data_IF_698937924360
#
_entry.id   IF_698937924360
#
_cell.length_a   1.000
_cell.length_b   1.000
_cell.length_c   1.000
_cell.angle_alpha   90.00
_cell.angle_beta   90.00
_cell.angle_gamma   90.00
#
_symmetry.space_group_name_H-M   'P 1'
#
loop_
_entity.id
_entity.type
_entity.pdbx_description
1 polymer ?
#
# COMPACT_ATOMS: atom_id res chain seq x y z
N UNK A 1 -10.50 -4.65 -29.21
CA UNK A 1 -9.21 -5.18 -28.46
C UNK A 1 -9.50 -6.67 -27.39
N UNK A 2 -9.20 -7.73 -27.69
CA UNK A 2 -9.51 -8.88 -26.90
C UNK A 2 -8.61 -8.30 -25.48
N UNK A 3 -9.66 -9.03 -24.53
CA UNK A 3 -9.23 -9.38 -22.99
C UNK A 3 -7.63 -9.76 -22.99
N UNK A 4 -6.54 -9.25 -22.62
CA UNK A 4 -4.84 -10.37 -23.04
C UNK A 4 -4.59 -11.24 -21.78
N UNK A 5 -5.32 -12.06 -22.07
CA UNK A 5 -4.83 -13.42 -21.07
C UNK A 5 -3.55 -14.22 -20.50
N UNK A 6 -3.22 -13.50 -21.95
CA UNK A 6 -1.37 -13.69 -21.63
C UNK A 6 -0.57 -12.61 -20.81
N UNK A 7 -1.26 -12.03 -20.33
CA UNK A 7 -0.58 -10.70 -19.65
C UNK A 7 -0.36 -11.37 -17.60
N UNK A 8 0.30 -11.33 -17.30
CA UNK A 8 0.92 -11.37 -15.50
C UNK A 8 -0.13 -10.71 -15.00
N UNK A 9 -0.36 -8.91 -15.58
CA UNK A 9 -1.31 -7.90 -14.50
C UNK A 9 -2.74 -8.71 -14.80
N UNK A 10 -3.32 -8.61 -13.39
CA UNK A 10 -4.51 -9.05 -13.49
C UNK A 10 -5.34 -7.67 -13.34
N UNK A 11 -6.63 -7.63 -13.96
CA UNK A 11 -7.51 -6.54 -13.63
C UNK A 11 -8.62 -6.63 -12.69
N UNK A 12 -9.40 -6.16 -11.61
CA UNK A 12 -10.27 -6.51 -10.90
C UNK A 12 -11.80 -6.13 -11.86
N UNK A 13 -12.39 -7.27 -11.55
CA UNK A 13 -13.86 -7.92 -12.31
C UNK A 13 -14.55 -6.29 -12.46
N UNK A 14 -15.49 -6.38 -13.35
CA UNK A 14 -16.20 -4.43 -13.58
C UNK A 14 -17.44 -5.22 -12.49
N UNK A 15 -17.63 -6.30 -12.36
CA UNK A 15 -19.06 -6.43 -11.37
C UNK A 15 -18.65 -6.46 -9.82
N UNK A 16 -17.14 -6.14 -9.39
CA UNK A 16 -16.13 -5.69 -8.11
C UNK A 16 -16.43 -4.15 -8.10
N UNK A 17 -15.96 -3.37 -9.21
CA UNK A 17 -16.01 -2.58 -9.77
C UNK A 17 -17.12 -2.09 -9.34
N UNK A 18 -18.19 -2.05 -10.57
CA UNK A 18 -19.43 -1.48 -10.15
C UNK A 18 -20.53 -2.01 -8.86
N UNK A 19 -19.69 -2.79 -7.61
CA UNK A 19 -20.42 -3.21 -6.60
C UNK A 19 -19.69 -2.22 -5.26
N UNK A 20 -18.95 -1.56 -5.65
CA UNK A 20 -17.82 -0.25 -5.17
C UNK A 20 -18.10 0.60 -5.48
N UNK A 21 -18.78 1.10 -6.46
CA UNK A 21 -20.09 2.42 -7.18
C UNK A 21 -20.60 2.22 -6.57
N UNK A 22 -21.66 1.43 -6.42
CA UNK A 22 -22.71 1.17 -5.57
C UNK A 22 -22.62 1.80 -4.50
N UNK A 23 -21.92 0.93 -3.78
CA UNK A 23 -21.62 1.19 -2.23
C UNK A 23 -21.42 2.72 -1.38
N UNK A 24 -20.37 3.18 -2.51
CA UNK A 24 -20.16 4.93 -2.57
C UNK A 24 -21.26 5.59 -3.30
N UNK A 25 -22.34 5.50 -3.82
CA UNK A 25 -23.41 5.88 -4.42
C UNK A 25 -24.06 6.04 -3.17
N UNK A 26 -24.43 5.08 -2.47
CA UNK A 26 -25.52 4.84 -1.91
C UNK A 26 -24.99 5.91 -0.22
N UNK A 27 -23.97 6.22 -0.47
CA UNK A 27 -23.04 7.13 1.12
C UNK A 27 -23.10 8.13 0.45
N UNK A 28 -22.96 8.58 -0.90
CA UNK A 28 -22.88 9.91 -0.93
C UNK A 28 -24.59 10.50 -1.23
N UNK A 29 -25.62 9.59 -1.07
CA UNK A 29 -26.54 9.44 -1.43
C UNK A 29 -27.52 10.44 0.16
N UNK A 30 -26.93 9.52 0.72
CA UNK A 30 -26.78 9.78 2.53
C UNK A 30 -26.38 10.94 2.89
N UNK A 31 -25.28 11.41 2.22
CA UNK A 31 -24.18 12.82 2.90
C UNK A 31 -24.77 13.68 1.58
N UNK A 32 -25.95 13.76 1.08
CA UNK A 32 -26.21 14.49 0.17
C UNK A 32 -24.58 14.85 -0.48
N UNK A 33 -23.55 14.34 -0.89
CA UNK A 33 -23.07 14.86 -2.20
C UNK A 33 -22.65 14.40 -3.25
N UNK A 34 -22.36 15.57 -4.01
CA UNK A 34 -23.19 15.35 -5.63
C UNK A 34 -21.87 14.30 -6.12
N UNK A 35 -20.80 15.04 -6.73
CA UNK A 35 -19.20 14.55 -7.00
C UNK A 35 -18.00 14.23 -5.66
N UNK A 36 -17.26 12.75 -6.06
CA UNK A 36 -16.25 12.78 -5.30
C UNK A 36 -15.45 13.31 -6.30
N UNK A 37 -14.16 14.03 -5.59
CA UNK A 37 -13.27 14.31 -6.01
C UNK A 37 -11.60 13.29 -5.63
N UNK A 38 -11.49 12.18 -6.60
CA UNK A 38 -10.01 12.01 -6.03
C UNK A 38 -8.92 12.57 -6.92
N UNK A 39 -7.91 13.13 -6.11
CA UNK A 39 -6.78 13.63 -6.88
C UNK A 39 -5.18 12.82 -6.79
N UNK A 40 -4.92 12.05 -7.02
CA UNK A 40 -3.32 11.53 -6.86
C UNK A 40 -2.52 11.30 -7.87
N UNK A 41 -1.09 11.65 -7.36
CA UNK A 41 0.59 11.41 -7.71
C UNK A 41 0.82 10.65 -7.19
N UNK A 42 0.83 10.19 -6.53
CA UNK A 42 1.38 8.93 -5.36
C UNK A 42 1.52 7.37 -5.84
N UNK A 43 1.96 7.06 -6.16
CA UNK A 43 2.14 5.34 -6.75
C UNK A 43 2.16 4.41 -5.44
N UNK A 44 2.44 4.78 -3.98
CA UNK A 44 2.54 4.16 -3.22
C UNK A 44 1.17 4.04 -2.31
N UNK A 45 0.84 5.13 -2.28
CA UNK A 45 0.24 5.78 -1.47
C UNK A 45 -1.03 5.72 -1.88
N UNK A 46 -1.98 5.46 -3.41
CA UNK A 46 -2.35 6.61 -4.14
C UNK A 46 -3.22 5.31 -4.43
N UNK A 47 -3.54 4.60 -3.51
CA UNK A 47 -4.04 3.02 -3.97
C UNK A 47 -6.17 3.59 -4.40
N UNK A 48 -6.83 4.65 -3.65
CA UNK A 48 -8.11 4.90 -3.32
C UNK A 48 -8.29 5.28 -4.92
N UNK A 49 -7.22 5.85 -5.88
CA UNK A 49 -7.60 6.26 -7.02
C UNK A 49 -7.79 4.76 -8.31
N UNK A 50 -6.89 4.29 -7.79
CA UNK A 50 -7.02 2.47 -8.54
C UNK A 50 -8.59 1.98 -7.84
N UNK A 51 -8.28 1.94 -6.75
CA UNK A 51 -9.81 1.35 -6.46
C UNK A 51 -11.24 1.77 -6.97
N UNK A 52 -11.25 2.81 -7.59
CA UNK A 52 -12.24 3.47 -7.92
C UNK A 52 -12.27 3.17 -9.57
N UNK A 53 -10.74 3.20 -10.46
CA UNK A 53 -10.39 2.70 -12.09
C UNK A 53 -10.47 1.84 -12.19
N UNK A 54 -9.22 0.77 -11.27
CA UNK A 54 -8.13 0.45 -11.83
C UNK A 54 -7.39 0.73 -12.58
N UNK A 55 -6.89 1.45 -12.55
CA UNK A 55 -5.65 2.49 -12.86
C UNK A 55 -4.97 2.64 -12.38
N UNK A 56 -3.94 2.68 -12.19
CA UNK A 56 -2.86 2.78 -11.65
C UNK A 56 -1.97 4.25 -11.74
N UNK A 57 -2.33 5.09 -10.61
CA UNK A 57 -1.75 6.28 -10.09
C UNK A 57 0.35 6.00 -10.40
N UNK A 58 -0.14 7.02 -11.30
CA UNK A 58 1.19 7.57 -12.00
C UNK A 58 2.26 8.23 -10.92
N UNK A 59 3.33 8.14 -10.85
CA UNK A 59 4.12 8.65 -9.80
C UNK A 59 4.63 10.56 -10.93
N UNK A 60 4.90 11.49 -10.40
CA UNK A 60 4.91 12.67 -10.70
C UNK A 60 3.84 13.02 -12.25
N UNK A 61 3.04 12.22 -12.53
CA UNK A 61 2.29 12.18 -13.64
C UNK A 61 0.38 12.14 -12.56
N UNK A 62 -0.04 13.42 -12.11
CA UNK A 62 -1.45 13.70 -11.64
C UNK A 62 -2.41 12.90 -12.04
N UNK A 63 -3.71 12.15 -11.80
CA UNK A 63 -4.52 12.08 -12.37
C UNK A 63 -6.06 12.42 -11.28
N UNK A 64 -6.87 12.84 -11.89
CA UNK A 64 -8.23 13.82 -11.26
C UNK A 64 -9.00 12.72 -11.43
N UNK A 65 -10.15 11.72 -10.74
CA UNK A 65 -10.75 11.26 -10.95
C UNK A 65 -12.50 11.96 -10.45
N UNK A 66 -13.35 12.34 -11.43
CA UNK A 66 -14.48 12.97 -10.53
C UNK A 66 -15.72 12.26 -10.67
N UNK A 67 -16.00 11.55 -9.75
CA UNK A 67 -17.00 10.67 -9.73
C UNK A 67 -18.54 11.15 -9.06
N UNK A 68 -19.19 10.80 -9.80
CA UNK A 68 -20.95 11.59 -9.81
C UNK A 68 -21.88 10.72 -8.62
N UNK A 69 -22.96 11.20 -8.13
CA UNK A 69 -23.48 10.06 -7.81
C UNK A 69 -24.32 9.29 -8.54
N UNK A 70 -24.72 9.69 -9.40
CA UNK A 70 -25.80 9.42 -10.29
C UNK A 70 -25.61 9.00 -11.83
N UNK A 71 -24.12 9.40 -12.16
CA UNK A 71 -23.35 9.12 -13.34
C UNK A 71 -22.11 8.25 -13.73
N UNK A 72 -21.70 8.04 -14.84
CA UNK A 72 -19.94 7.82 -14.88
C UNK A 72 -19.28 8.74 -14.66
N UNK A 73 -18.34 8.08 -14.36
CA UNK A 73 -16.91 8.86 -14.07
C UNK A 73 -16.39 9.79 -14.82
N UNK A 74 -15.64 10.75 -14.75
CA UNK A 74 -15.01 11.73 -15.63
C UNK A 74 -13.31 11.35 -15.16
N UNK A 75 -12.35 11.59 -15.66
CA UNK A 75 -10.78 11.18 -15.90
C UNK A 75 -10.61 12.25 -16.08
N UNK A 76 -9.36 13.02 -15.43
CA UNK A 76 -8.45 14.37 -15.71
C UNK A 76 -7.02 13.27 -16.18
N UNK A 77 -6.31 13.73 -17.14
CA UNK A 77 -4.71 12.94 -17.04
C UNK A 77 -3.62 13.94 -17.24
N UNK A 78 -2.97 13.52 -16.56
CA UNK A 78 -1.41 14.88 -16.89
C UNK A 78 -0.45 14.39 -18.09
N UNK A 79 -0.35 14.75 -18.72
CA UNK A 79 0.99 14.42 -19.63
C UNK A 79 0.37 13.86 -21.24
N UNK A 80 -0.82 13.86 -21.38
CA UNK A 80 -1.11 12.92 -22.42
C UNK A 80 -1.60 14.34 -23.91
N UNK A 81 -2.10 13.60 -24.94
CA UNK A 81 -2.30 14.01 -25.86
C UNK A 81 -3.78 14.49 -25.66
N UNK A 82 -4.54 15.78 -26.44
CA UNK A 82 -6.09 16.07 -25.51
C UNK A 82 -6.83 14.50 -26.25
N UNK A 83 -7.60 13.99 -25.17
CA UNK A 83 -7.99 12.37 -25.40
C UNK A 83 -9.09 12.20 -26.57
N UNK A 84 -9.60 13.71 -27.26
CA UNK A 84 -10.30 13.91 -28.53
C UNK A 84 -9.37 13.19 -29.63
N UNK A 85 -7.81 13.27 -29.36
CA UNK A 85 -7.15 12.57 -30.60
C UNK A 85 -6.88 11.50 -30.16
N UNK A 86 -7.13 10.70 -29.38
CA UNK A 86 -6.62 9.48 -28.78
C UNK A 86 -7.96 8.51 -29.07
N UNK A 87 -7.74 7.07 -29.50
CA UNK A 87 -8.56 6.14 -29.04
C UNK A 87 -9.19 6.14 -27.36
N UNK A 88 -10.33 5.78 -28.03
CA UNK A 88 -10.92 5.47 -26.58
C UNK A 88 -10.62 4.07 -26.13
N UNK A 89 -10.11 3.79 -24.92
CA UNK A 89 -9.43 2.54 -23.88
C UNK A 89 -10.31 1.66 -24.59
N UNK A 90 -9.99 0.02 -24.62
CA UNK A 90 -10.87 -1.13 -24.80
C UNK A 90 -12.10 -1.11 -23.34
N UNK A 91 -13.13 -1.43 -23.36
CA UNK A 91 -14.36 -1.57 -22.20
C UNK A 91 -13.74 -2.32 -21.28
N UNK A 92 -12.38 -3.10 -21.48
CA UNK A 92 -12.08 -3.63 -20.12
C UNK A 92 -11.19 -2.73 -19.36
N UNK A 93 -10.53 -1.68 -20.22
CA UNK A 93 -9.51 -0.91 -19.39
C UNK A 93 -10.14 0.01 -18.84
N UNK A 94 -10.74 0.83 -19.50
CA UNK A 94 -11.87 1.80 -19.23
C UNK A 94 -13.33 1.72 -18.26
N UNK A 95 -13.50 1.41 -17.21
CA UNK A 95 -14.42 1.24 -17.01
C UNK A 95 -15.44 2.38 -16.59
N UNK A 96 -16.77 2.03 -16.86
CA UNK A 96 -17.66 3.25 -16.02
C UNK A 96 -16.74 5.17 -16.00
N UNK A 97 -16.25 5.28 -17.18
CA UNK A 97 -15.88 6.02 -17.76
C UNK A 97 -16.22 6.99 -18.50
N UNK A 98 -17.16 8.21 -18.88
CA UNK A 98 -17.79 8.86 -19.93
C UNK A 98 -16.99 9.40 -20.66
N UNK A 99 -15.88 10.37 -19.51
CA UNK A 99 -15.54 11.55 -20.04
C UNK A 99 -14.15 11.37 -20.19
N UNK A 100 -13.51 11.37 -20.67
CA UNK A 100 -11.81 11.90 -20.61
C UNK A 100 -11.32 13.25 -20.85
N UNK A 101 -10.63 13.97 -19.81
CA UNK A 101 -9.80 15.19 -20.14
C UNK A 101 -8.33 14.62 -20.06
N UNK A 102 -8.03 15.68 -20.60
CA UNK A 102 -5.94 15.60 -20.78
C UNK A 102 -5.58 17.47 -21.03
N UNK A 103 -4.36 17.25 -20.72
CA UNK A 103 -3.76 18.46 -20.98
C UNK A 103 -1.80 18.32 -20.45
N UNK A 104 -0.99 18.73 -21.13
CA UNK A 104 0.34 19.27 -20.76
C UNK A 104 0.64 20.28 -19.48
N UNK A 105 0.14 19.26 -18.38
CA UNK A 105 0.73 20.34 -17.04
C UNK A 105 1.71 19.43 -16.24
N UNK A 106 2.56 19.95 -15.38
CA UNK A 106 3.42 19.16 -14.68
C UNK A 106 3.76 20.09 -13.46
N UNK A 107 3.49 19.77 -11.95
CA UNK A 107 4.34 20.40 -11.09
C UNK A 107 5.46 20.70 -11.29
N UNK A 108 6.48 21.10 -11.73
CA UNK A 108 7.48 21.65 -12.23
C UNK A 108 7.46 22.54 -13.15
N UNK A 109 6.22 22.65 -13.82
CA UNK A 109 5.93 23.49 -15.06
C UNK A 109 4.75 24.67 -14.46
N UNK A 110 4.90 25.82 -13.50
CA UNK A 110 4.48 26.33 -12.97
C UNK A 110 3.32 27.02 -13.38
N UNK A 111 3.49 27.53 -14.57
CA UNK A 111 2.60 28.25 -15.64
C UNK A 111 1.86 27.31 -15.79
N UNK A 112 1.72 26.05 -15.50
CA UNK A 112 0.97 24.72 -16.35
C UNK A 112 -0.36 24.50 -14.70
N UNK A 113 0.05 25.14 -13.48
CA UNK A 113 -0.83 24.45 -12.19
C UNK A 113 -1.88 24.88 -12.41
N UNK A 114 -2.66 25.51 -13.25
CA UNK A 114 -4.43 25.49 -12.90
C UNK A 114 -4.91 24.81 -14.05
N UNK A 115 -4.50 24.11 -14.95
CA UNK A 115 -5.01 23.34 -15.78
C UNK A 115 -5.91 22.22 -15.89
N UNK A 116 -4.86 21.33 -14.75
CA UNK A 116 -6.12 20.34 -14.14
C UNK A 116 -7.39 20.98 -13.33
N UNK A 117 -7.29 21.66 -12.57
CA UNK A 117 -8.52 22.63 -12.34
C UNK A 117 -9.28 23.15 -12.95
N UNK A 118 -9.00 24.09 -13.83
CA UNK A 118 -9.67 24.36 -15.05
C UNK A 118 -10.47 23.32 -15.74
N UNK A 119 -9.79 21.96 -15.75
CA UNK A 119 -11.03 20.77 -16.49
C UNK A 119 -11.49 20.46 -15.55
N UNK A 120 -10.76 20.35 -14.16
CA UNK A 120 -12.05 19.84 -12.81
C UNK A 120 -13.09 20.65 -12.93
N UNK A 121 -13.04 22.08 -13.00
CA UNK A 121 -14.33 22.91 -12.97
C UNK A 121 -15.01 22.97 -14.40
N UNK A 122 -14.82 22.71 -15.27
CA UNK A 122 -15.34 22.42 -16.43
C UNK A 122 -16.56 21.37 -16.43
N UNK A 123 -16.63 20.15 -15.74
CA UNK A 123 -17.02 18.69 -15.24
C UNK A 123 -17.96 19.11 -13.81
N UNK A 124 -17.54 20.12 -12.82
CA UNK A 124 -18.13 20.04 -11.62
C UNK A 124 -19.32 21.41 -11.78
N UNK A 125 -18.76 22.28 -12.51
CA UNK A 125 -19.75 23.08 -12.96
C UNK A 125 -21.42 22.76 -13.12
N UNK A 126 -21.26 21.50 -13.95
CA UNK A 126 -22.20 21.52 -14.71
C UNK A 126 -23.62 21.30 -13.66
N UNK A 127 -23.57 21.24 -12.43
CA UNK A 127 -24.14 21.27 -11.45
C UNK A 127 -24.17 22.80 -10.34
N UNK A 128 -25.34 23.05 -10.48
CA UNK A 128 -25.55 24.58 -9.44
C UNK A 128 -25.37 24.46 -8.06
N UNK A 129 -24.55 25.17 -7.23
CA UNK A 129 -24.54 24.50 -5.86
C UNK A 129 -23.84 23.20 -5.26
N UNK A 130 -22.87 22.27 -5.88
CA UNK A 130 -22.69 21.17 -5.94
C UNK A 130 -21.59 20.87 -4.85
N UNK A 131 -22.48 19.79 -3.76
CA UNK A 131 -21.72 19.43 -2.87
C UNK A 131 -20.26 18.13 -3.42
N UNK A 132 -19.32 18.87 -2.96
CA UNK A 132 -17.95 17.97 -3.45
C UNK A 132 -17.48 17.53 -2.07
N UNK A 133 -16.96 16.05 -2.54
CA UNK A 133 -16.48 15.62 -1.51
C UNK A 133 -14.88 15.18 -2.25
N UNK A 134 -13.98 15.71 -0.84
CA UNK A 134 -12.62 15.82 -1.26
C UNK A 134 -12.39 14.07 -0.78
N UNK A 135 -11.64 13.38 -1.30
CA UNK A 135 -10.85 12.17 -0.67
C UNK A 135 -9.46 12.27 -0.50
N UNK A 136 -9.22 12.15 0.33
CA UNK A 136 -7.35 11.46 0.38
C UNK A 136 -6.93 13.27 0.22
N UNK A 137 -7.38 14.21 1.18
CA UNK A 137 -7.08 15.37 0.90
C UNK A 137 -5.39 16.08 1.13
N UNK A 138 -4.89 14.87 1.73
CA UNK A 138 -3.56 15.61 1.95
C UNK A 138 -2.65 14.68 0.51
N UNK A 139 -3.25 14.22 -0.53
CA UNK A 139 -2.41 14.30 -1.66
C UNK A 139 -3.10 15.22 -2.64
N UNK A 140 -3.99 16.27 -2.52
CA UNK A 140 -4.30 16.85 -3.08
C UNK A 140 -3.63 18.33 -3.28
N UNK A 141 -3.20 18.67 -4.52
CA UNK A 141 -2.30 19.69 -4.98
C UNK A 141 -3.08 21.50 -4.25
N UNK A 142 -2.34 22.27 -3.53
CA UNK A 142 -2.85 23.30 -3.09
C UNK A 142 -3.64 24.07 -3.88
N UNK A 143 -2.69 24.03 -4.97
CA UNK A 143 -2.76 24.90 -6.37
C UNK A 143 -4.02 24.74 -7.18
N UNK A 144 -4.34 22.92 -7.24
CA UNK A 144 -5.10 22.49 -7.86
C UNK A 144 -6.84 22.89 -6.55
N UNK A 145 -6.78 22.54 -5.59
CA UNK A 145 -7.88 23.28 -4.70
C UNK A 145 -8.17 24.70 -4.62
N UNK A 146 -7.03 25.54 -4.39
CA UNK A 146 -6.94 26.81 -5.07
C UNK A 146 -7.82 27.16 -5.95
N UNK A 147 -7.78 26.85 -6.92
CA UNK A 147 -8.37 27.23 -8.07
C UNK A 147 -10.06 26.80 -8.23
N UNK A 148 -10.13 25.49 -7.48
CA UNK A 148 -11.65 24.65 -7.50
C UNK A 148 -12.56 26.20 -6.79
N UNK A 149 -11.90 26.34 -5.31
CA UNK A 149 -12.37 27.40 -4.42
C UNK A 149 -12.65 28.78 -5.09
N UNK A 150 -11.87 29.53 -6.08
CA UNK A 150 -11.68 30.61 -6.90
C UNK A 150 -13.10 30.47 -7.92
N UNK A 151 -13.00 29.32 -8.45
CA UNK A 151 -14.12 29.44 -9.69
C UNK A 151 -15.22 28.26 -9.59
N UNK A 152 -15.12 27.93 -8.10
CA UNK A 152 -16.69 27.37 -7.86
C UNK A 152 -16.81 28.25 -6.56
N UNK A 153 -17.42 29.40 -6.03
CA UNK A 153 -17.39 30.22 -5.38
C UNK A 153 -19.25 29.37 -4.49
N UNK A 154 -19.79 29.10 -5.40
CA UNK A 154 -21.33 28.58 -5.07
C UNK A 154 -20.84 27.11 -4.13
N UNK A 155 -19.93 26.71 -4.66
CA UNK A 155 -19.94 24.91 -4.26
C UNK A 155 -19.53 24.95 -2.58
N UNK A 156 -19.76 23.88 -1.87
CA UNK A 156 -19.95 23.06 -0.44
C UNK A 156 -18.67 22.14 -0.99
N UNK A 157 -17.45 22.71 -0.38
CA UNK A 157 -16.34 21.80 -0.14
C UNK A 157 -16.57 20.54 1.23
N UNK A 158 -16.71 19.51 1.21
CA UNK A 158 -16.36 18.25 2.46
C UNK A 158 -15.43 17.73 2.41
N UNK A 159 -14.63 16.85 3.46
CA UNK A 159 -14.14 15.67 3.75
C UNK A 159 -15.04 14.30 3.55
N UNK A 160 -14.41 13.88 2.48
CA UNK A 160 -14.92 12.62 2.11
C UNK A 160 -14.00 11.20 2.86
N UNK A 161 -12.47 11.44 2.86
CA UNK A 161 -11.93 10.37 2.99
C UNK A 161 -12.02 9.73 4.20
N UNK A 162 -12.56 9.71 5.27
CA UNK A 162 -12.64 8.56 6.13
C UNK A 162 -13.70 7.71 5.84
N UNK A 163 -14.98 8.42 5.73
CA UNK A 163 -16.29 7.35 5.34
C UNK A 163 -15.72 6.18 3.79
N UNK A 164 -14.81 6.91 2.97
CA UNK A 164 -14.32 6.20 1.75
C UNK A 164 -13.16 5.00 1.91
N UNK A 165 -12.87 5.55 2.73
CA UNK A 165 -11.49 4.62 3.23
C UNK A 165 -11.70 3.40 4.06
N UNK A 166 -13.00 4.12 5.23
CA UNK A 166 -13.50 2.87 5.86
C UNK A 166 -14.65 2.19 4.89
N UNK A 167 -15.10 1.65 3.57
CA UNK A 167 -15.41 1.11 2.46
C UNK A 167 -14.50 0.00 1.88
N UNK A 168 -12.85 1.21 2.05
CA UNK A 168 -11.75 0.47 1.27
C UNK A 168 -11.23 -1.18 1.93
N UNK A 169 -11.31 -0.30 3.30
CA UNK A 169 -10.49 -1.57 4.14
C UNK A 169 -10.84 -2.58 4.21
N UNK A 170 -12.29 -2.99 4.18
CA UNK A 170 -12.68 -4.06 3.74
C UNK A 170 -13.05 -5.19 2.18
N UNK A 171 -11.80 -5.91 2.36
CA UNK A 171 -11.79 -6.48 1.00
C UNK A 171 -12.79 -7.33 0.82
N UNK A 172 -13.14 -7.11 -0.91
CA UNK A 172 -14.27 -8.47 -1.38
C UNK A 172 -13.11 -10.10 -1.33
N UNK A 173 -13.92 -10.93 -1.30
CA UNK A 173 -13.32 -12.29 -2.18
C UNK A 173 -12.70 -11.68 -2.88
N UNK A 174 -12.85 -11.09 -4.21
CA UNK A 174 -12.06 -11.16 -5.63
C UNK A 174 -10.32 -10.46 -4.83
N UNK A 175 -10.41 -9.09 -4.10
CA UNK A 175 -9.82 -8.49 -3.53
C UNK A 175 -8.67 -9.46 -2.85
N UNK A 176 -9.34 -10.31 -1.45
CA UNK A 176 -8.24 -11.54 -0.97
C UNK A 176 -7.38 -12.20 -1.94
N UNK A 177 -8.23 -12.63 -3.01
CA UNK A 177 -7.05 -13.73 -3.95
C UNK A 177 -6.46 -12.85 -4.50
N UNK A 178 -6.84 -11.62 -4.94
CA UNK A 178 -4.89 -11.07 -5.51
C UNK A 178 -4.28 -10.79 -4.31
N UNK A 179 -4.73 -10.63 -2.63
CA UNK A 179 -3.97 -10.39 -1.48
C UNK A 179 -3.15 -11.24 -1.39
N UNK A 180 -3.37 -12.73 -1.77
CA UNK A 180 -2.95 -13.79 -1.85
C UNK A 180 -1.94 -14.57 -2.82
N UNK A 181 -2.63 -14.06 -4.02
CA UNK A 181 -1.34 -14.20 -5.36
C UNK A 181 -0.31 -13.43 -4.71
N UNK A 182 -0.22 -12.21 -4.26
CA UNK A 182 0.95 -11.45 -3.85
C UNK A 182 1.79 -11.99 -2.78
N UNK A 183 0.59 -12.39 -1.89
CA UNK A 183 1.80 -13.18 -0.78
C UNK A 183 2.47 -14.29 -1.20
N UNK A 184 2.38 -15.25 -2.07
CA UNK A 184 2.48 -16.26 -2.57
C UNK A 184 4.19 -15.77 -3.47
N UNK A 185 3.66 -14.89 -4.16
CA UNK A 185 4.94 -13.94 -5.21
C UNK A 185 5.75 -13.68 -3.84
N UNK A 186 5.59 -12.81 -3.31
CA UNK A 186 6.73 -12.48 -2.07
C UNK A 186 7.32 -13.67 -1.69
N UNK A 187 6.71 -14.41 -1.32
CA UNK A 187 7.11 -16.37 -0.52
C UNK A 187 8.07 -16.80 -1.68
N UNK A 188 7.59 -16.61 -2.71
CA UNK A 188 8.41 -17.00 -3.98
C UNK A 188 10.10 -16.44 -4.06
N UNK A 189 9.86 -14.89 -3.91
CA UNK A 189 11.17 -14.16 -4.22
C UNK A 189 12.20 -13.97 -2.88
N UNK A 190 11.39 -14.31 -1.66
CA UNK A 190 12.25 -14.81 -0.45
C UNK A 190 13.12 -16.39 -0.81
N UNK A 191 12.47 -16.95 -1.36
CA UNK A 191 12.63 -18.51 -1.80
C UNK A 191 14.13 -18.46 -2.76
N UNK A 192 13.70 -17.35 -3.63
CA UNK A 192 14.72 -16.75 -4.53
C UNK A 192 16.22 -16.41 -4.02
N UNK A 193 16.24 -15.83 -2.92
CA UNK A 193 17.09 -14.54 -2.36
C UNK A 193 17.72 -15.73 -1.20
N UNK A 194 17.05 -16.75 -1.17
CA UNK A 194 17.68 -17.47 0.19
C UNK A 194 18.84 -18.22 -0.98
N UNK A 195 18.58 -18.98 -1.91
CA UNK A 195 19.25 -19.48 -3.11
C UNK A 195 20.36 -18.86 -3.67
N UNK A 196 20.24 -17.28 -3.58
CA UNK A 196 21.12 -16.20 -4.43
C UNK A 196 22.39 -15.68 -3.31
N UNK A 197 21.28 -15.43 -2.20
CA UNK A 197 22.39 -14.21 -0.90
C UNK A 197 23.66 -15.44 -1.01
N UNK A 198 25.14 -14.78 -0.71
CA UNK A 198 26.16 -15.56 -0.50
C UNK A 198 27.58 -14.57 -0.29
N UNK A 199 28.39 -14.78 0.09
CA UNK A 199 29.52 -14.10 0.79
C UNK A 199 30.08 -13.43 -0.62
N UNK A 200 30.69 -12.41 -0.28
CA UNK A 200 31.13 -11.51 -1.89
C UNK A 200 29.82 -10.30 -2.45
N UNK A 201 28.47 -10.93 -2.38
CA UNK A 201 27.58 -10.43 -3.03
C UNK A 201 27.64 -8.50 -2.26
N UNK A 202 27.36 -7.98 -2.71
CA UNK A 202 26.73 -6.24 -2.28
C UNK A 202 25.25 -6.39 -1.68
N UNK A 203 25.02 -6.00 -0.56
CA UNK A 203 23.55 -5.60 -0.09
C UNK A 203 22.83 -5.31 -1.18
N UNK A 204 23.49 -3.87 -2.24
CA UNK A 204 22.41 -3.54 -3.40
C UNK A 204 22.34 -4.84 -4.39
N UNK A 205 23.35 -5.51 -4.82
CA UNK A 205 22.78 -6.57 -5.67
C UNK A 205 21.63 -7.45 -5.14
N UNK A 206 21.64 -8.01 -4.06
CA UNK A 206 20.32 -8.97 -3.28
C UNK A 206 19.27 -7.66 -3.46
N UNK A 207 19.05 -6.67 -3.27
CA UNK A 207 18.28 -5.86 -3.28
C UNK A 207 17.38 -5.32 -4.97
N UNK A 208 18.52 -5.67 -6.25
CA UNK A 208 18.21 -5.80 -7.30
C UNK A 208 17.60 -7.22 -7.68
N UNK A 209 18.46 -8.23 -7.39
CA UNK A 209 17.43 -9.59 -7.44
C UNK A 209 16.57 -9.82 -6.60
N UNK A 210 16.07 -9.60 -5.34
CA UNK A 210 14.32 -9.14 -5.26
C UNK A 210 13.56 -8.45 -5.82
N UNK A 211 14.18 -7.40 -6.53
CA UNK A 211 13.73 -6.69 -7.35
C UNK A 211 12.76 -6.97 -9.12
N UNK A 212 14.43 -7.76 -9.32
CA UNK A 212 14.01 -8.74 -10.57
C UNK A 212 12.66 -9.62 -10.74
N UNK A 213 13.15 -10.47 -9.86
CA UNK A 213 12.43 -11.88 -9.33
C UNK A 213 11.05 -11.32 -8.87
N UNK A 214 10.88 -10.30 -8.41
CA UNK A 214 9.13 -9.72 -8.68
C UNK A 214 8.79 -8.95 -9.22
N UNK A 215 9.57 -8.22 -10.69
CA UNK A 215 9.07 -7.86 -11.65
C UNK A 215 8.41 -8.70 -12.65
N UNK A 216 9.59 -9.94 -12.71
CA UNK A 216 9.93 -10.82 -14.00
C UNK A 216 8.57 -11.79 -13.55
N UNK A 217 8.19 -12.01 -12.39
CA UNK A 217 7.26 -12.63 -11.64
C UNK A 217 5.65 -12.16 -11.73
N UNK A 218 5.67 -10.66 -12.41
CA UNK A 218 4.30 -9.92 -12.22
C UNK A 218 3.87 -8.92 -11.50
N UNK A 219 5.09 -8.63 -10.19
CA UNK A 219 5.07 -7.11 -9.66
C UNK A 219 4.85 -5.87 -10.27
N UNK A 220 4.06 -5.33 -9.91
CA UNK A 220 3.52 -3.98 -11.37
C UNK A 220 4.70 -2.85 -10.13
N UNK A 221 4.82 -2.95 -8.66
CA UNK A 221 5.54 -1.95 -8.02
C UNK A 221 6.10 -2.41 -6.72
N UNK A 222 6.63 -1.78 -5.89
CA UNK A 222 6.71 -1.87 -4.71
C UNK A 222 8.80 -1.56 -4.16
N UNK A 223 8.52 -1.89 -3.06
CA UNK A 223 10.09 -1.49 -1.80
C UNK A 223 10.77 -3.11 -1.90
N UNK A 224 11.36 -3.08 -2.43
CA UNK A 224 12.64 -4.05 -1.71
C UNK A 224 13.71 -3.27 -0.46
N UNK A 225 14.02 -3.48 0.96
CA UNK A 225 14.63 -2.78 1.34
C UNK A 225 15.61 -4.62 1.91
N UNK A 226 17.30 -3.69 1.61
CA UNK A 226 18.32 -4.82 1.94
C UNK A 226 19.05 -4.13 2.86
N UNK A 227 19.21 -4.61 4.32
CA UNK A 227 20.75 -3.96 4.66
C UNK A 227 21.33 -5.31 5.65
N UNK A 228 22.68 -4.60 5.61
CA UNK A 228 23.55 -5.90 6.08
C UNK A 228 24.89 -5.49 7.05
N UNK A 229 24.96 -6.22 7.73
CA UNK A 229 26.15 -6.08 8.81
C UNK A 229 26.65 -7.05 9.57
N UNK A 230 27.71 -6.47 10.62
CA UNK A 230 28.57 -7.72 11.30
C UNK A 230 27.13 -8.38 12.49
N UNK A 231 26.91 -9.84 12.72
CA UNK A 231 26.23 -10.30 13.99
C UNK A 231 26.95 -9.37 15.01
N UNK A 232 25.56 -9.13 15.89
CA UNK A 232 26.44 -8.39 17.09
C UNK A 232 26.29 -6.42 16.84
N UNK A 233 26.07 -6.13 16.05
CA UNK A 233 25.48 -5.14 15.69
C UNK A 233 24.12 -4.82 14.99
N UNK A 234 23.43 -3.27 15.21
CA UNK A 234 21.72 -3.54 14.71
C UNK A 234 22.08 -3.27 13.36
N UNK A 235 21.64 -4.07 12.51
CA UNK A 235 21.33 -4.08 10.91
C UNK A 235 19.52 -3.86 10.71
N UNK A 236 19.04 -2.50 11.13
CA UNK A 236 17.18 -2.47 10.75
C UNK A 236 17.48 -2.04 9.12
N UNK A 237 16.28 -1.99 8.70
CA UNK A 237 16.10 -1.69 7.39
C UNK A 237 16.45 -0.15 7.67
N UNK A 238 16.89 0.48 6.69
CA UNK A 238 17.52 2.05 6.73
C UNK A 238 17.08 2.89 5.62
N UNK A 239 16.54 3.96 5.57
CA UNK A 239 16.50 4.92 4.41
C UNK A 239 17.88 5.11 3.50
N UNK A 240 18.96 4.68 4.13
CA UNK A 240 20.39 4.60 3.67
C UNK A 240 20.73 3.07 3.36
N UNK A 241 19.80 2.37 3.21
CA UNK A 241 19.91 0.86 2.35
C UNK A 241 20.75 0.88 1.20
N UNK A 242 21.48 1.83 0.41
CA UNK A 242 21.97 2.48 -0.32
C UNK A 242 23.63 1.90 -0.07
N UNK A 243 24.09 1.28 1.16
CA UNK A 243 25.22 1.53 1.48
C UNK A 243 26.56 0.80 0.65
N UNK A 244 26.01 -0.25 -0.45
CA UNK A 244 26.21 -0.98 -1.43
C UNK A 244 27.70 -1.91 -1.11
N UNK A 245 27.63 -2.30 0.27
CA UNK A 245 28.34 -2.58 1.08
C UNK A 245 28.58 -4.50 0.73
N UNK A 246 29.86 -4.43 0.72
CA UNK A 246 30.29 -5.87 0.72
C UNK A 246 29.66 -7.24 1.73
N UNK A 247 28.89 -7.77 1.52
CA UNK A 247 28.26 -8.89 2.84
C UNK A 247 29.42 -10.05 2.61
N UNK A 248 29.91 -10.10 4.06
CA UNK A 248 30.76 -11.37 4.50
C UNK A 248 30.10 -12.20 5.07
N UNK A 249 31.00 -13.37 5.22
CA UNK A 249 30.74 -14.56 6.09
C UNK A 249 30.36 -14.12 7.47
N UNK A 250 29.45 -14.47 8.10
CA UNK A 250 29.22 -14.21 9.20
C UNK A 250 28.00 -12.72 9.45
N UNK A 251 28.22 -12.30 8.63
CA UNK A 251 27.00 -11.06 8.50
C UNK A 251 25.73 -11.73 8.61
N UNK A 252 24.84 -10.49 9.44
CA UNK A 252 22.97 -10.42 8.99
C UNK A 252 23.25 -10.10 7.98
N UNK A 253 22.33 -10.19 7.23
CA UNK A 253 21.12 -9.56 6.31
C UNK A 253 19.69 -9.51 6.40
N UNK A 254 19.21 -8.46 6.73
CA UNK A 254 17.44 -8.03 6.98
C UNK A 254 17.34 -7.53 5.59
N UNK A 255 16.45 -8.42 4.98
CA UNK A 255 15.63 -8.26 4.08
C UNK A 255 13.89 -8.16 3.94
N UNK A 256 13.57 -7.14 3.44
CA UNK A 256 11.70 -6.46 3.26
C UNK A 256 12.05 -6.57 1.79
N UNK A 257 10.25 -7.30 1.55
CA UNK A 257 9.81 -7.14 0.28
C UNK A 257 8.18 -6.87 0.62
N UNK A 258 8.47 -5.69 0.07
CA UNK A 258 6.60 -4.94 0.13
C UNK A 258 6.36 -4.65 -1.20
N UNK A 259 6.29 -5.58 -1.53
CA UNK A 259 5.64 -5.19 -3.37
C UNK A 259 4.41 -5.64 -3.45
N UNK A 260 3.54 -5.10 -4.66
CA UNK A 260 2.86 -5.47 -5.01
C UNK A 260 2.23 -6.59 -6.04
N UNK A 261 1.42 -7.35 -6.38
CA UNK A 261 1.43 -8.48 -7.23
C UNK A 261 0.83 -8.02 -8.61
N UNK A 262 0.06 -9.02 -9.44
CA UNK A 262 -0.53 -8.95 -10.57
C UNK A 262 -2.28 -8.58 -10.12
N UNK A 263 -2.37 -6.76 -10.15
CA UNK A 263 -3.50 -6.41 -9.56
C UNK A 263 -3.35 -5.51 -8.79
N UNK A 264 -2.18 -5.20 -8.40
CA UNK A 264 -1.59 -4.33 -7.47
C UNK A 264 -1.90 -3.77 -6.22
N UNK A 265 -2.27 -5.02 -5.62
CA UNK A 265 -2.26 -5.22 -4.14
C UNK A 265 -0.73 -5.70 -3.58
N UNK A 266 -0.95 -4.79 -2.25
CA UNK A 266 0.49 -4.77 -1.81
C UNK A 266 0.26 -6.17 -0.63
N UNK A 267 1.45 -6.60 -0.64
CA UNK A 267 1.89 -7.11 0.49
C UNK A 267 3.00 -7.09 1.08
N UNK A 268 3.22 -7.31 2.45
CA UNK A 268 4.71 -7.27 3.08
C UNK A 268 5.20 -7.95 4.00
N UNK A 269 6.65 -8.52 3.80
CA UNK A 269 7.66 -10.29 4.18
C UNK A 269 8.84 -9.39 4.57
N UNK A 270 9.04 -9.70 5.84
CA UNK A 270 10.51 -9.50 6.26
C UNK A 270 11.20 -10.57 7.30
N UNK A 271 12.45 -11.14 6.88
CA UNK A 271 12.99 -12.06 7.12
C UNK A 271 14.43 -11.59 7.87
N UNK A 272 15.22 -12.32 8.11
CA UNK A 272 16.51 -12.13 8.49
C UNK A 272 17.52 -13.49 8.09
N UNK A 273 18.20 -13.13 7.26
CA UNK A 273 19.42 -13.81 6.99
C UNK A 273 20.80 -14.54 7.68
N UNK A 274 21.13 -15.03 7.95
CA UNK A 274 22.85 -15.09 8.35
C UNK A 274 23.57 -16.03 7.41
N UNK A 275 24.82 -15.39 6.96
CA UNK A 275 25.33 -15.72 6.13
C UNK A 275 26.70 -16.45 6.81
N UNK A 276 26.87 -17.90 5.76
CA UNK A 276 27.98 -19.07 6.44
C UNK A 276 28.12 -19.62 7.52
N UNK A 277 27.44 -19.10 8.64
CA UNK A 277 27.09 -19.19 10.26
C UNK A 277 25.88 -19.44 10.54
N UNK A 278 26.08 -20.09 11.65
CA UNK A 278 24.68 -19.92 12.73
C UNK A 278 24.29 -18.64 13.38
N UNK A 279 22.92 -18.15 13.30
CA UNK A 279 22.89 -16.89 14.18
C UNK A 279 23.79 -16.77 15.58
N UNK A 280 24.24 -15.44 16.53
CA UNK A 280 24.11 -15.57 17.70
C UNK A 280 23.06 -15.64 18.41
N UNK A 281 23.35 -16.43 19.64
CA UNK A 281 22.31 -16.57 20.95
C UNK A 281 21.30 -15.28 20.96
N UNK A 282 22.05 -13.50 20.73
CA UNK A 282 21.68 -12.65 21.20
C UNK A 282 20.12 -12.52 19.87
N UNK A 283 20.22 -13.15 18.57
CA UNK A 283 19.95 -12.45 17.77
C UNK A 283 18.87 -13.66 17.38
N UNK A 284 18.94 -14.84 17.92
CA UNK A 284 17.93 -15.64 18.23
C UNK A 284 16.91 -15.25 19.18
N UNK A 285 17.65 -14.73 20.43
CA UNK A 285 16.80 -14.44 21.36
C UNK A 285 15.57 -13.59 20.83
N UNK A 286 16.30 -11.99 20.77
CA UNK A 286 15.65 -11.07 19.77
C UNK A 286 14.63 -11.57 18.89
N UNK A 287 14.85 -12.69 17.87
CA UNK A 287 13.88 -12.77 16.79
C UNK A 287 12.53 -13.58 17.81
N UNK A 288 13.07 -14.34 18.67
CA UNK A 288 12.07 -15.43 19.41
C UNK A 288 11.31 -14.11 19.63
N UNK A 289 11.47 -13.02 20.80
CA UNK A 289 10.82 -11.86 21.41
C UNK A 289 10.01 -11.49 19.79
N UNK A 290 10.46 -11.19 19.02
CA UNK A 290 10.22 -10.60 17.74
C UNK A 290 8.59 -11.27 17.51
N UNK A 291 8.61 -12.58 16.81
CA UNK A 291 8.10 -14.01 16.97
C UNK A 291 6.79 -13.80 17.80
N UNK A 292 6.94 -13.98 18.87
CA UNK A 292 6.16 -14.05 20.27
C UNK A 292 5.11 -13.03 20.06
N UNK A 293 5.91 -12.08 19.92
CA UNK A 293 5.20 -10.46 19.72
C UNK A 293 3.90 -10.30 18.84
N UNK A 294 4.66 -11.10 17.28
CA UNK A 294 3.78 -11.74 16.42
C UNK A 294 2.62 -12.21 16.82
N UNK A 295 3.00 -13.36 17.02
CA UNK A 295 1.91 -14.28 17.25
C UNK A 295 0.87 -13.69 18.84
N UNK A 296 1.10 -13.08 19.39
CA UNK A 296 0.29 -12.58 20.70
C UNK A 296 -0.42 -11.47 19.57
N UNK A 297 -0.01 -11.22 19.04
CA UNK A 297 -0.92 -9.75 17.94
C UNK A 297 -1.90 -10.71 17.19
N UNK A 298 -1.42 -11.84 16.59
CA UNK A 298 -2.43 -12.35 15.65
C UNK A 298 -3.48 -12.98 16.71
N UNK A 299 -3.27 -13.20 17.16
CA UNK A 299 -4.30 -14.32 18.38
C UNK A 299 -5.65 -13.40 18.82
N UNK A 300 -5.26 -11.86 18.62
CA UNK A 300 -5.79 -11.37 19.30
C UNK A 300 -6.49 -10.11 17.39
N UNK A 301 -6.08 -10.70 16.49
CA UNK A 301 -6.45 -9.81 15.46
C UNK A 301 -7.80 -10.68 15.14
N UNK A 302 -8.78 -10.19 15.33
CA UNK A 302 -10.57 -10.43 15.14
C UNK A 302 -11.51 -9.12 15.08
N UNK A 303 -12.73 -9.77 14.90
CA UNK A 303 -13.68 -8.13 15.19
C UNK A 303 -13.89 -7.56 16.29
N UNK A 304 -13.80 -6.02 16.34
CA UNK A 304 -14.03 -5.58 17.74
C UNK A 304 -12.57 -4.93 18.47
N UNK A 305 -11.38 -5.32 18.06
CA UNK A 305 -10.11 -5.79 18.87
C UNK A 305 -9.82 -3.82 18.82
N UNK A 306 -9.14 -3.83 19.32
CA UNK A 306 -8.63 -2.07 19.67
C UNK A 306 -7.31 -2.28 19.28
N UNK A 307 -6.56 -1.18 18.21
CA UNK A 307 -5.45 -0.76 18.54
C UNK A 307 -4.48 -0.72 19.05
N UNK A 308 -5.13 -0.33 20.59
CA UNK A 308 -4.75 0.65 21.50
C UNK A 308 -4.06 -0.34 22.28
N UNK A 309 -4.85 -1.55 22.89
CA UNK A 309 -4.97 -2.99 23.63
C UNK A 309 -3.14 -3.70 22.81
N UNK A 310 -3.73 -3.76 21.24
CA UNK A 310 -2.40 -4.34 20.70
C UNK A 310 -1.17 -3.81 20.83
N UNK A 311 -1.09 -2.45 20.52
CA UNK A 311 0.20 -1.78 20.81
C UNK A 311 0.29 -1.71 22.22
N UNK A 312 -0.26 -1.67 23.17
CA UNK A 312 0.63 -1.48 24.68
C UNK A 312 1.22 -2.88 24.74
N UNK A 313 0.04 -4.24 24.25
CA UNK A 313 0.44 -5.49 24.67
C UNK A 313 2.13 -5.69 23.78
N UNK A 314 2.35 -5.43 22.33
CA UNK A 314 3.45 -4.99 22.05
C UNK A 314 4.53 -4.71 22.28
N UNK A 315 4.34 -3.18 23.42
CA UNK A 315 4.95 -2.31 23.68
C UNK A 315 5.83 -3.53 25.01
N UNK A 316 4.51 -3.74 25.97
CA UNK A 316 4.88 -4.29 27.43
C UNK A 316 5.64 -5.65 26.79
N UNK A 317 5.69 -6.75 25.97
CA UNK A 317 6.29 -7.60 26.02
C UNK A 317 7.97 -7.47 25.74
N UNK A 318 7.74 -6.49 24.70
CA UNK A 318 9.56 -5.73 23.91
C UNK A 318 9.97 -5.32 25.14
N UNK A 319 9.62 -4.18 26.17
CA UNK A 319 10.30 -3.59 27.42
C UNK A 319 10.32 -4.59 27.87
N UNK A 320 9.69 -5.74 28.75
CA UNK A 320 9.71 -6.25 29.71
C UNK A 320 10.87 -7.79 29.59
N UNK A 321 11.65 -7.83 28.23
CA UNK A 321 12.29 -8.08 27.62
C UNK A 321 13.31 -7.87 27.26
N UNK A 322 13.27 -6.25 28.08
CA UNK A 322 15.07 -5.65 27.61
C UNK A 322 14.88 -5.11 26.33
N UNK A 323 13.91 -4.81 25.29
CA UNK A 323 14.27 -4.22 24.17
C UNK A 323 13.46 -3.00 24.16
N UNK A 324 13.75 -1.85 23.32
CA UNK A 324 13.33 -0.66 22.98
C UNK A 324 11.65 -0.65 22.53
N UNK A 325 10.97 -0.13 23.19
CA UNK A 325 9.19 0.23 23.07
C UNK A 325 9.45 0.47 21.33
N UNK A 326 8.44 0.35 20.80
CA UNK A 326 8.20 0.23 19.47
C UNK A 326 8.29 2.21 19.08
N UNK A 327 8.68 2.44 18.19
CA UNK A 327 8.30 3.66 18.34
C UNK A 327 7.67 4.42 16.82
N UNK A 328 7.81 3.46 15.93
CA UNK A 328 6.79 3.43 14.75
C UNK A 328 5.69 2.46 14.87
N UNK A 329 5.03 2.28 13.45
CA UNK A 329 4.60 1.47 12.79
C UNK A 329 4.83 0.35 13.33
N UNK A 330 3.62 -0.84 14.15
CA UNK A 330 4.72 -2.09 13.96
C UNK A 330 3.45 -3.23 13.35
N UNK A 331 1.94 -2.52 13.11
CA UNK A 331 1.11 -3.33 12.22
C UNK A 331 0.04 -2.93 11.86
N UNK A 332 -0.43 -2.41 10.62
CA UNK A 332 -1.19 -1.58 9.76
C UNK A 332 -1.69 -2.51 8.85
N UNK A 333 -3.14 -1.78 7.86
CA UNK A 333 -3.45 -2.56 6.56
C UNK A 333 -2.95 -2.23 5.94
N UNK A 334 -3.12 -3.05 4.75
CA UNK A 334 -2.39 -3.03 3.58
C UNK A 334 -3.80 -3.58 2.35
N UNK A 335 -3.36 -2.84 1.32
CA UNK A 335 -4.34 -2.97 0.02
C UNK A 335 -3.72 -2.49 -1.26
N UNK A 336 -4.44 -1.77 -1.85
CA UNK A 336 -3.89 -0.76 -3.00
C UNK A 336 -2.94 0.31 -2.97
N UNK A 337 -2.99 1.12 -1.63
CA UNK A 337 -1.91 1.12 -0.92
C UNK A 337 -0.97 0.58 0.04
N UNK A 338 0.78 0.82 -0.36
CA UNK A 338 1.60 0.18 0.65
C UNK A 338 1.10 0.50 2.28
N UNK A 339 0.55 1.39 2.84
CA UNK A 339 0.18 1.42 3.71
C UNK A 339 -1.57 1.96 3.92
N UNK A 340 -2.32 1.12 4.71
CA UNK A 340 -3.66 1.54 4.69
C UNK A 340 -4.25 1.85 6.23
N UNK A 341 -5.12 2.28 6.48
CA UNK A 341 -5.87 2.10 7.79
C UNK A 341 -6.60 0.44 7.88
N UNK A 342 -6.51 0.16 8.88
CA UNK A 342 -6.20 0.71 10.49
C UNK A 342 -4.70 0.94 10.60
N UNK A 343 -3.91 1.97 11.74
CA UNK A 343 -2.67 1.73 11.89
C UNK A 343 -3.07 0.78 13.12
N UNK A 344 -2.24 -0.01 13.67
CA UNK A 344 -2.19 -0.90 15.31
C UNK A 344 -1.25 0.45 16.04
N UNK A 345 -2.18 1.64 16.80
CA UNK A 345 -1.55 2.45 17.32
C UNK A 345 -2.37 3.23 18.80
N UNK A 346 -2.28 3.50 19.19
CA UNK A 346 -2.80 4.20 20.44
C UNK A 346 -4.01 5.25 19.94
N UNK A 347 -3.81 6.45 18.86
CA UNK A 347 -4.33 7.12 18.55
C UNK A 347 -5.33 6.65 17.11
N UNK A 348 -5.33 5.68 16.88
CA UNK A 348 -6.43 4.84 15.63
C UNK A 348 -7.99 4.56 16.65
N UNK A 349 -9.13 5.39 15.69
CA UNK A 349 -10.37 5.36 16.87
C UNK A 349 -10.99 4.39 16.30
N UNK A 350 -10.38 3.17 14.88
CA UNK A 350 -11.60 2.52 14.29
C UNK A 350 -11.03 0.97 15.11
N UNK A 351 -11.69 0.11 15.63
CA UNK A 351 -11.89 -1.13 15.99
C UNK A 351 -11.74 -2.14 14.42
N UNK A 352 -10.85 -3.28 14.90
CA UNK A 352 -10.82 -4.22 13.76
C UNK A 352 -12.18 -4.61 13.32
N UNK A 353 -12.27 -4.77 11.73
CA UNK A 353 -13.78 -5.54 11.17
C UNK A 353 -13.08 -6.77 10.43
N UNK A 354 -13.79 -7.28 10.28
CA UNK A 354 -13.49 -8.77 9.17
C UNK A 354 -13.43 -8.18 7.70
N UNK A 355 -12.27 -8.82 7.10
CA UNK A 355 -12.30 -8.28 5.73
C UNK A 355 -10.89 -7.56 5.51
N UNK A 356 -10.30 -6.83 6.68
CA UNK A 356 -9.45 -6.44 6.99
C UNK A 356 -8.22 -7.10 6.26
N UNK A 357 -6.80 -6.80 5.71
CA UNK A 357 -6.03 -6.95 5.27
C UNK A 357 -4.76 -6.25 6.43
N UNK A 358 -3.94 -7.07 7.14
CA UNK A 358 -3.01 -6.39 8.11
C UNK A 358 -1.81 -7.06 7.70
N UNK A 359 -1.13 -6.21 7.82
CA UNK A 359 0.58 -6.41 8.23
C UNK A 359 0.59 -6.49 9.42
N UNK A 360 1.98 -7.56 9.95
CA UNK A 360 1.82 -7.39 11.70
C UNK A 360 3.42 -7.36 11.52
N UNK A 361 4.33 -6.37 12.26
CA UNK A 361 5.92 -6.70 11.90
C UNK A 361 6.65 -6.10 12.92
N UNK A 362 6.51 -6.80 14.37
CA UNK A 362 6.88 -6.24 15.07
C UNK A 362 8.57 -6.40 15.11
N UNK A 363 8.99 -5.65 15.72
CA UNK A 363 10.72 -5.37 15.98
C UNK A 363 11.67 -5.76 17.19
N UNK A 364 12.41 -6.66 17.28
CA UNK A 364 12.95 -6.64 18.80
C UNK A 364 14.12 -6.22 18.83
N UNK A 365 14.61 -4.54 19.03
CA UNK A 365 15.64 -3.88 18.99
C UNK A 365 16.21 -3.36 20.78
N UNK A 366 17.72 -3.75 20.25
CA UNK A 366 18.82 -2.88 21.55
C UNK A 366 20.03 -2.59 20.98
N UNK A 367 20.96 -1.76 21.46
CA UNK A 367 21.94 -1.29 21.10
C UNK A 367 23.29 -2.71 19.83
N UNK A 368 22.83 -3.72 19.94
CA UNK A 368 23.69 -4.88 19.55
C UNK A 368 23.06 -5.81 18.75
N UNK A 369 22.22 -5.48 18.92
CA UNK A 369 21.03 -6.31 18.10
C UNK A 369 19.76 -5.96 17.60
N UNK A 370 19.46 -6.23 16.35
CA UNK A 370 18.05 -5.95 15.78
C UNK A 370 17.39 -7.08 15.12
N UNK A 371 15.76 -7.59 15.50
CA UNK A 371 15.55 -8.86 14.83
C UNK A 371 13.74 -8.56 14.45
N UNK A 372 13.38 -9.25 13.93
CA UNK A 372 12.05 -8.80 12.79
C UNK A 372 11.52 -9.91 12.07
N UNK A 373 10.21 -9.83 12.18
CA UNK A 373 9.35 -11.14 11.77
C UNK A 373 8.53 -10.08 10.92
N UNK A 374 8.02 -10.26 9.73
CA UNK A 374 6.42 -9.83 8.81
C UNK A 374 5.84 -11.00 8.21
N UNK A 375 4.47 -10.46 8.48
CA UNK A 375 3.64 -11.10 7.64
C UNK A 375 2.34 -10.72 7.62
N UNK A 376 1.23 -10.83 6.49
CA UNK A 376 0.21 -9.97 5.98
C UNK A 376 -0.88 -11.68 6.82
N UNK A 377 -2.16 -11.42 7.44
CA UNK A 377 -3.05 -11.49 7.87
C UNK A 377 -4.63 -10.98 7.22
N UNK A 378 -5.25 -11.77 7.20
CA UNK A 378 -6.68 -11.55 6.39
C UNK A 378 -7.76 -12.12 8.09
N UNK A 379 -8.24 -10.90 8.24
CA UNK A 379 -9.31 -10.56 9.50
C UNK A 379 -10.05 -11.44 9.45
N UNK A 380 -10.67 -12.60 9.59
CA UNK A 380 -11.87 -13.73 9.68
C UNK A 380 -12.67 -12.96 10.35
N UNK A 381 -14.22 -13.87 10.59
CA UNK A 381 -15.11 -13.94 11.62
C UNK A 381 -14.76 -13.61 13.41
N UNK A 382 -13.65 -14.81 13.32
CA UNK A 382 -13.41 -15.11 14.86
C UNK A 382 -12.10 -15.24 14.76
N UNK A 383 -11.25 -15.32 13.81
CA UNK A 383 -9.69 -15.09 14.20
C UNK A 383 -8.92 -14.11 12.54
N UNK A 384 -7.61 -14.79 13.03
CA UNK A 384 -6.88 -13.91 11.32
C UNK A 384 -6.57 -15.18 10.80
N UNK A 385 -6.23 -15.03 9.71
CA UNK A 385 -5.70 -16.19 8.67
C UNK A 385 -4.05 -15.55 7.62
N UNK A 386 -3.18 -16.61 8.18
CA UNK A 386 -1.93 -15.77 7.62
C UNK A 386 -1.82 -16.29 6.44
N UNK A 387 -1.78 -15.54 6.11
CA UNK A 387 -1.40 -15.54 4.05
C UNK A 387 -0.41 -16.01 3.72
N UNK A 388 1.12 -15.81 4.23
CA UNK A 388 2.27 -16.02 3.63
C UNK A 388 2.80 -17.54 4.62
N UNK A 389 3.29 -18.28 3.47
CA UNK A 389 3.74 -19.70 3.73
C UNK A 389 5.48 -20.18 3.90
N UNK A 390 6.18 -18.84 3.83
CA UNK A 390 7.77 -18.81 4.06
C UNK A 390 7.54 -18.69 5.36
N UNK A 391 8.77 -20.16 5.70
CA UNK A 391 9.27 -20.15 7.27
C UNK A 391 9.63 -19.10 8.18
N UNK A 392 9.17 -18.58 9.23
CA UNK A 392 9.12 -17.74 10.53
C UNK A 392 10.66 -18.16 11.06
N UNK A 393 11.74 -17.90 10.33
CA UNK A 393 13.12 -18.28 11.01
C UNK A 393 14.06 -17.35 10.57
N UNK A 394 15.23 -17.65 11.42
CA UNK A 394 16.38 -16.97 10.47
C UNK A 394 17.37 -17.50 9.64
N UNK A 395 17.38 -17.64 8.81
CA UNK A 395 17.95 -18.39 7.28
C UNK A 395 19.02 -17.74 7.49
N UNK A 396 19.90 -19.39 7.36
CA UNK A 396 21.33 -19.47 6.89
C UNK A 396 21.81 -20.07 5.81
N UNK A 397 22.56 -18.86 5.23
CA UNK A 397 22.65 -19.24 3.47
C UNK A 397 23.98 -19.36 3.52
#
# INVERSE_FOLDING_TARGET
MEDPKERLTKCISTPELERRWKTVREKMKERKIDYLVIQNSEEFLGGTLRWFTDFTARHQFPMTVIFPVDDEMSTIVCGGDPPENQPFPPPWAARGINKRLGGVYFPTFQYTNTLEGELAVSVLKEKKRPVIGLVEKSFIPITFYEYLLKHLPDATFVDATEWVEGIKVIKSQEEVELIKGTAALQDAAMEHLKKTIKPGMRDLEVYAEGHYFASKNGSERGLVQVNSGPLGTMVPFDLYHFQNRVIKEGDQVSVLIEVNGPGGYYCEIMRIFVVGRKPSQELQDAFAVAVEAQEMTVKKLKPGADPKELWDMNKGLLTKNGYFPPVRLYAHGQGLSLVERPSLRPNEPWKLKAGMNITVHPSAARKDVWAIVCDNYIIGADGAEPIHQFPKEIIVV
#
